data_IF_929581446515
#
_entry.id   IF_929581446515
#
_cell.length_a   1.000
_cell.length_b   1.000
_cell.length_c   1.000
_cell.angle_alpha   90.00
_cell.angle_beta   90.00
_cell.angle_gamma   90.00
#
_symmetry.space_group_name_H-M   'P 1'
#
loop_
_entity.id
_entity.type
_entity.pdbx_description
1 polymer ?
#
# COMPACT_ATOMS: atom_id res chain seq x y z
N UNK A 1 32.11 30.34 19.69
CA UNK A 1 31.71 28.64 20.44
C UNK A 1 31.14 28.05 20.57
N UNK A 2 29.93 27.94 20.69
CA UNK A 2 28.64 27.18 20.62
C UNK A 2 28.91 25.96 19.38
N UNK A 3 28.95 26.29 18.20
CA UNK A 3 28.71 25.52 16.96
C UNK A 3 29.58 24.21 16.83
N UNK A 4 30.96 24.68 17.67
CA UNK A 4 31.47 23.19 17.78
C UNK A 4 30.89 21.85 18.68
N UNK A 5 30.30 22.40 19.73
CA UNK A 5 29.96 21.70 20.82
C UNK A 5 28.05 20.87 20.14
N UNK A 6 27.40 21.78 19.51
CA UNK A 6 25.92 21.32 18.83
C UNK A 6 26.74 19.96 17.83
N UNK A 7 27.37 20.22 16.63
CA UNK A 7 28.00 19.20 16.26
C UNK A 7 28.29 17.85 16.89
N UNK A 8 29.82 18.14 17.78
CA UNK A 8 29.73 16.44 18.44
C UNK A 8 28.75 15.76 19.16
N UNK A 9 27.93 16.88 20.09
CA UNK A 9 26.64 15.99 20.64
C UNK A 9 25.55 15.33 19.54
N UNK A 10 25.61 16.08 18.39
CA UNK A 10 24.75 15.17 17.49
C UNK A 10 25.22 14.07 16.66
N UNK A 11 26.71 13.87 16.59
CA UNK A 11 27.58 12.96 16.19
C UNK A 11 27.29 11.50 16.91
N UNK A 12 27.45 12.43 18.20
CA UNK A 12 27.27 11.03 19.21
C UNK A 12 26.52 10.16 19.73
N UNK A 13 24.82 11.06 19.13
CA UNK A 13 23.95 10.31 19.31
C UNK A 13 23.14 9.69 18.29
N UNK A 14 23.89 9.92 16.73
CA UNK A 14 23.67 8.90 16.02
C UNK A 14 24.78 7.82 15.91
N UNK A 15 25.67 7.70 16.59
CA UNK A 15 26.58 6.75 16.68
C UNK A 15 26.00 5.39 17.80
N UNK A 16 25.68 5.99 18.61
CA UNK A 16 25.00 5.44 20.03
C UNK A 16 23.61 4.62 19.25
N UNK A 17 23.02 5.53 18.05
CA UNK A 17 21.24 4.90 17.79
C UNK A 17 22.24 3.66 16.78
N UNK A 18 23.13 4.14 15.76
CA UNK A 18 23.63 3.23 14.94
C UNK A 18 24.31 1.95 15.68
N UNK A 19 24.42 2.30 16.80
CA UNK A 19 25.22 0.45 17.64
C UNK A 19 23.85 -0.32 17.87
N UNK A 20 23.15 1.20 18.58
CA UNK A 20 21.55 -0.32 19.03
C UNK A 20 21.00 -1.00 18.42
N UNK A 21 20.80 -0.23 16.98
CA UNK A 21 20.26 -0.88 15.93
C UNK A 21 20.59 -1.89 15.31
N UNK A 22 22.50 -2.09 15.47
CA UNK A 22 22.78 -3.53 14.99
C UNK A 22 23.12 -4.73 16.14
N UNK A 23 23.09 -4.35 17.86
CA UNK A 23 22.89 -5.50 18.78
C UNK A 23 21.46 -5.54 19.10
N UNK A 24 20.23 -4.80 18.37
CA UNK A 24 18.96 -5.36 18.93
C UNK A 24 18.57 -5.78 17.58
N UNK A 25 19.19 -5.65 16.26
CA UNK A 25 19.05 -6.50 15.01
C UNK A 25 20.19 -7.33 14.52
N UNK A 26 20.72 -8.06 15.36
CA UNK A 26 21.80 -8.99 14.57
C UNK A 26 21.18 -9.69 13.01
N UNK A 27 21.91 -9.06 12.30
CA UNK A 27 21.78 -9.89 10.80
C UNK A 27 21.31 -10.97 10.75
N UNK A 28 20.32 -10.81 10.32
CA UNK A 28 19.43 -12.67 10.24
C UNK A 28 20.77 -13.52 9.36
N UNK A 29 21.05 -14.47 9.93
CA UNK A 29 22.03 -15.56 9.26
C UNK A 29 21.29 -15.88 7.78
N UNK A 30 22.05 -15.29 6.58
CA UNK A 30 21.34 -15.28 5.17
C UNK A 30 21.75 -16.73 5.46
N UNK A 31 20.58 -17.16 5.23
CA UNK A 31 20.17 -19.09 4.88
C UNK A 31 20.98 -19.59 3.64
N UNK A 32 22.25 -20.11 3.56
CA UNK A 32 22.89 -20.32 2.80
C UNK A 32 21.72 -21.24 1.52
N UNK A 33 21.74 -20.78 0.52
CA UNK A 33 20.50 -20.57 -1.07
C UNK A 33 20.99 -22.63 -1.30
N UNK A 34 20.60 -23.35 -0.73
CA UNK A 34 20.50 -24.86 -1.16
C UNK A 34 20.78 -24.77 -2.17
N UNK A 35 21.85 -25.45 -2.56
CA UNK A 35 22.37 -25.37 -3.55
C UNK A 35 21.06 -26.29 -4.78
N UNK A 36 21.05 -25.55 -5.59
CA UNK A 36 19.83 -26.48 -6.66
C UNK A 36 20.44 -27.56 -7.32
N UNK A 37 19.77 -28.59 -7.18
CA UNK A 37 20.45 -30.27 -7.64
C UNK A 37 20.28 -30.00 -9.53
N UNK A 38 21.45 -30.18 -9.80
CA UNK A 38 21.72 -30.40 -11.17
C UNK A 38 20.94 -31.12 -11.51
N UNK A 39 20.17 -31.01 -13.20
CA UNK A 39 19.33 -32.04 -13.97
C UNK A 39 20.43 -32.88 -14.36
N UNK A 40 20.84 -33.77 -13.32
CA UNK A 40 21.23 -35.08 -14.27
C UNK A 40 20.47 -35.87 -14.99
N UNK A 41 20.09 -36.23 -15.87
CA UNK A 41 20.03 -37.24 -17.11
C UNK A 41 19.34 -36.78 -18.28
N UNK A 42 20.27 -36.42 -19.40
CA UNK A 42 19.94 -37.00 -20.94
C UNK A 42 20.77 -37.69 -21.30
N UNK A 43 20.92 -39.14 -21.66
CA UNK A 43 21.61 -40.21 -21.37
C UNK A 43 20.70 -41.63 -21.56
N UNK A 44 20.16 -42.13 -22.27
CA UNK A 44 19.64 -43.15 -22.76
C UNK A 44 20.02 -44.75 -21.95
N UNK A 45 18.90 -45.19 -21.31
CA UNK A 45 19.15 -47.06 -22.00
C UNK A 45 17.60 -47.23 -22.09
N UNK A 46 16.81 -47.90 -23.04
CA UNK A 46 15.55 -48.55 -23.11
C UNK A 46 15.64 -50.03 -23.14
N UNK A 47 15.96 -50.63 -21.67
CA UNK A 47 15.52 -51.85 -21.44
C UNK A 47 15.52 -52.51 -20.01
N UNK A 48 14.24 -52.84 -19.89
CA UNK A 48 14.40 -53.54 -18.18
C UNK A 48 13.92 -53.07 -17.14
N UNK A 49 12.92 -52.76 -16.17
CA UNK A 49 12.57 -53.32 -14.85
C UNK A 49 11.90 -53.47 -14.49
N UNK A 50 11.56 -54.90 -13.70
CA UNK A 50 9.78 -55.39 -13.49
C UNK A 50 8.96 -54.62 -12.78
N UNK A 51 7.57 -54.99 -13.16
CA UNK A 51 5.99 -54.52 -12.41
C UNK A 51 7.01 -54.34 -10.75
N UNK A 52 6.46 -53.12 -10.40
CA UNK A 52 6.55 -52.81 -9.27
C UNK A 52 5.33 -52.92 -8.67
N UNK A 53 4.85 -53.78 -7.80
CA UNK A 53 3.31 -54.26 -6.91
C UNK A 53 3.22 -52.43 -6.19
N UNK A 54 2.06 -52.39 -6.78
CA UNK A 54 1.03 -50.85 -6.30
C UNK A 54 1.03 -51.27 -5.16
N UNK A 55 1.97 -50.57 -3.88
CA UNK A 55 0.99 -50.71 -2.59
C UNK A 55 0.10 -49.49 -2.55
N UNK A 56 -0.91 -50.01 -1.58
CA UNK A 56 -2.07 -49.70 -1.62
C UNK A 56 -2.14 -47.85 -0.79
N UNK A 57 -2.97 -46.94 -0.75
CA UNK A 57 -2.72 -45.35 0.02
C UNK A 57 -2.79 -45.87 1.16
N UNK A 58 -1.61 -46.07 2.08
CA UNK A 58 -2.09 -45.51 3.49
C UNK A 58 -3.09 -44.08 4.07
N UNK A 59 -4.19 -44.33 4.36
CA UNK A 59 -4.89 -43.77 4.97
C UNK A 59 -4.58 -42.48 5.46
N UNK A 60 -4.68 -41.37 5.72
CA UNK A 60 -4.13 -40.32 6.63
C UNK A 60 -5.00 -40.56 7.81
N UNK A 61 -4.21 -40.25 9.07
CA UNK A 61 -4.21 -40.31 9.83
C UNK A 61 -5.66 -39.41 10.73
N UNK A 62 -6.64 -40.16 11.76
CA UNK A 62 -7.69 -39.63 11.98
C UNK A 62 -7.43 -38.46 12.69
N UNK A 63 -7.70 -36.71 11.95
CA UNK A 63 -7.53 -35.55 12.75
C UNK A 63 -8.29 -35.60 14.21
N UNK A 64 -7.68 -35.97 15.34
CA UNK A 64 -7.94 -35.37 16.95
C UNK A 64 -8.92 -34.07 16.92
N UNK A 65 -9.81 -34.44 17.59
CA UNK A 65 -10.30 -33.02 17.91
C UNK A 65 -9.75 -32.28 18.64
N UNK A 66 -9.66 -30.68 18.47
CA UNK A 66 -9.21 -30.15 19.25
C UNK A 66 -10.13 -29.64 20.36
N UNK A 67 -9.47 -29.46 21.28
CA UNK A 67 -10.26 -29.23 22.45
C UNK A 67 -10.76 -27.73 22.04
N UNK A 68 -12.36 -27.41 22.44
CA UNK A 68 -12.98 -26.66 22.41
C UNK A 68 -12.33 -25.43 23.57
N UNK A 69 -11.98 -24.48 23.21
CA UNK A 69 -11.70 -23.47 24.23
C UNK A 69 -12.55 -22.68 24.54
N UNK A 70 -12.53 -22.42 26.37
CA UNK A 70 -14.13 -21.78 26.37
C UNK A 70 -13.89 -20.34 26.58
N UNK A 71 -14.88 -20.03 25.73
CA UNK A 71 -15.45 -18.42 25.59
C UNK A 71 -14.94 -17.63 26.96
N UNK A 72 -13.81 -16.64 27.04
CA UNK A 72 -13.66 -15.89 27.74
C UNK A 72 -14.84 -14.67 27.61
N UNK A 73 -15.72 -14.93 28.06
CA UNK A 73 -16.70 -14.00 28.36
C UNK A 73 -16.09 -12.46 28.87
N UNK A 74 -15.50 -11.21 28.38
CA UNK A 74 -15.54 -10.09 28.99
C UNK A 74 -16.75 -9.43 28.64
N UNK A 75 -16.91 -9.34 30.52
CA UNK A 75 -17.69 -8.29 30.32
C UNK A 75 -17.62 -6.62 30.44
N UNK A 76 -18.58 -5.99 29.79
CA UNK A 76 -18.14 -4.80 29.96
C UNK A 76 -18.85 -4.07 31.15
N UNK A 77 -18.21 -3.73 32.47
CA UNK A 77 -18.83 -2.87 32.98
C UNK A 77 -17.84 -1.96 33.77
N UNK A 78 -17.52 -0.66 32.69
CA UNK A 78 -17.11 0.56 32.80
C UNK A 78 -18.78 1.19 32.08
N UNK A 79 -18.64 1.97 33.66
CA UNK A 79 -19.23 3.37 34.33
C UNK A 79 -18.94 4.68 33.41
N UNK A 80 -19.94 4.70 32.34
CA UNK A 80 -19.83 6.69 31.67
C UNK A 80 -20.25 7.84 32.64
N UNK A 81 -19.54 8.64 33.37
CA UNK A 81 -19.87 9.65 34.19
C UNK A 81 -20.75 10.41 32.88
N UNK A 82 -21.90 11.01 33.71
CA UNK A 82 -23.08 11.70 33.41
C UNK A 82 -22.90 13.26 33.11
N UNK A 83 -22.25 13.49 31.87
CA UNK A 83 -21.77 14.98 31.55
C UNK A 83 -23.45 16.01 31.41
N UNK A 84 -23.28 16.73 32.16
CA UNK A 84 -24.89 17.26 32.49
C UNK A 84 -25.09 18.32 31.46
N UNK A 85 -26.11 18.70 31.22
CA UNK A 85 -26.34 19.41 29.63
C UNK A 85 -25.86 21.15 29.67
N UNK A 86 -24.96 21.15 28.84
CA UNK A 86 -25.06 23.47 29.19
C UNK A 86 -25.72 23.93 28.01
N UNK A 87 -26.86 24.54 28.36
CA UNK A 87 -27.58 25.69 27.39
C UNK A 87 -27.03 26.36 26.56
N UNK A 88 -27.62 26.65 25.43
CA UNK A 88 -27.39 27.21 23.97
C UNK A 88 -27.73 28.72 24.59
N UNK A 89 -26.94 29.49 24.05
CA UNK A 89 -27.29 31.06 23.73
C UNK A 89 -26.84 30.94 22.26
N UNK A 90 -28.19 31.63 21.91
CA UNK A 90 -28.57 32.48 20.98
C UNK A 90 -27.69 33.91 20.93
N UNK A 91 -27.30 34.40 20.01
CA UNK A 91 -27.49 36.00 19.35
C UNK A 91 -26.57 36.30 18.37
N UNK A 92 -26.41 36.43 16.54
CA UNK A 92 -25.93 36.64 15.75
C UNK A 92 -26.41 37.21 14.66
N UNK A 93 -27.50 38.10 14.70
CA UNK A 93 -28.02 39.10 13.43
C UNK A 93 -27.42 39.13 12.64
N UNK A 94 -27.25 38.67 10.96
CA UNK A 94 -26.91 39.67 9.99
C UNK A 94 -27.35 39.91 8.82
N UNK A 95 -28.58 40.40 8.22
CA UNK A 95 -29.31 40.41 7.49
C UNK A 95 -28.50 41.35 6.75
N UNK A 96 -28.09 41.28 5.48
CA UNK A 96 -27.98 41.93 4.24
C UNK A 96 -28.85 41.33 3.36
N UNK A 97 -30.14 41.75 2.81
CA UNK A 97 -30.81 41.41 1.40
C UNK A 97 -29.58 42.73 0.32
N UNK A 98 -29.76 41.41 -0.97
CA UNK A 98 -30.02 42.28 -1.63
C UNK A 98 -30.86 41.32 -3.11
N UNK A 99 -31.75 42.09 -3.55
CA UNK A 99 -32.51 41.84 -4.54
C UNK A 99 -32.17 43.18 -5.67
N UNK A 100 -31.88 41.82 -6.91
CA UNK A 100 -31.88 43.08 -8.09
C UNK A 100 -32.34 42.06 -9.29
N UNK A 101 -33.17 42.36 -9.33
CA UNK A 101 -34.31 41.61 -11.06
C UNK A 101 -33.75 41.65 -12.18
N UNK A 102 -33.73 40.63 -12.39
CA UNK A 102 -34.21 40.52 -14.30
C UNK A 102 -34.03 41.20 -15.27
N UNK A 103 -33.02 40.97 -16.50
CA UNK A 103 -34.53 41.27 -17.63
C UNK A 103 -33.29 40.69 -18.85
N UNK A 104 -33.09 40.27 -20.31
CA UNK A 104 -33.84 39.41 -20.96
C UNK A 104 -33.43 38.89 -22.16
N UNK A 105 -33.26 38.05 -22.82
CA UNK A 105 -33.45 37.58 -23.82
C UNK A 105 -31.87 37.51 -25.11
N UNK A 106 -32.02 36.52 -25.51
CA UNK A 106 -31.36 35.79 -27.21
C UNK A 106 -29.77 35.75 -27.45
N UNK A 107 -29.69 34.74 -27.48
CA UNK A 107 -29.51 34.18 -28.71
C UNK A 107 -28.69 32.25 -28.71
N UNK A 108 -29.75 31.90 -29.12
CA UNK A 108 -29.66 30.48 -29.45
C UNK A 108 -28.21 30.18 -30.16
N UNK A 109 -27.11 29.12 -29.74
CA UNK A 109 -26.52 28.70 -30.56
C UNK A 109 -26.50 26.98 -30.24
N UNK A 110 -25.87 26.37 -30.79
CA UNK A 110 -26.14 24.93 -31.45
C UNK A 110 -25.28 23.87 -29.86
N UNK A 111 -26.46 22.90 -29.27
CA UNK A 111 -25.74 22.06 -28.14
C UNK A 111 -25.06 21.51 -28.90
N UNK A 112 -23.80 21.59 -28.14
CA UNK A 112 -22.46 20.78 -28.61
C UNK A 112 -22.49 19.62 -27.33
N UNK A 113 -23.06 18.22 -27.66
CA UNK A 113 -22.54 17.60 -27.18
C UNK A 113 -21.81 17.29 -25.58
N UNK A 114 -22.02 17.37 -24.79
CA UNK A 114 -20.83 17.01 -23.52
C UNK A 114 -20.14 15.78 -23.96
N UNK A 115 -18.96 15.51 -24.11
CA UNK A 115 -18.22 14.95 -24.77
C UNK A 115 -17.21 14.40 -23.36
N UNK A 116 -17.54 13.41 -22.71
CA UNK A 116 -17.23 13.38 -21.88
C UNK A 116 -15.92 12.12 -22.64
N UNK A 117 -14.23 13.00 -22.27
CA UNK A 117 -13.39 12.13 -22.39
C UNK A 117 -12.34 12.99 -22.01
N UNK A 118 -12.27 13.22 -20.38
CA UNK A 118 -10.87 13.03 -20.03
C UNK A 118 -9.66 12.66 -20.26
N UNK A 119 -9.23 13.40 -21.33
CA UNK A 119 -7.90 12.45 -22.27
C UNK A 119 -7.19 12.53 -20.95
N UNK A 120 -6.54 11.49 -20.41
CA UNK A 120 -5.59 11.50 -19.63
C UNK A 120 -4.44 11.31 -20.08
N UNK A 121 -3.67 11.88 -20.20
CA UNK A 121 -2.19 12.14 -21.30
C UNK A 121 -1.19 11.39 -20.42
N UNK A 122 -1.12 10.05 -21.68
CA UNK A 122 -0.45 8.82 -21.20
C UNK A 122 -0.89 7.65 -21.57
N UNK A 123 -1.45 7.35 -22.25
CA UNK A 123 -2.02 5.53 -23.18
C UNK A 123 -0.22 4.98 -23.42
N UNK A 124 0.81 4.77 -21.84
CA UNK A 124 2.05 3.72 -22.36
C UNK A 124 1.19 2.33 -23.16
N UNK A 125 2.33 2.24 -24.25
CA UNK A 125 2.12 1.22 -24.97
C UNK A 125 2.30 -0.26 -24.49
N UNK A 126 1.32 -0.67 -24.92
CA UNK A 126 1.05 -1.96 -24.46
C UNK A 126 0.99 -2.67 -23.03
N UNK A 127 1.14 -2.03 -22.06
CA UNK A 127 0.51 -2.93 -21.16
C UNK A 127 -0.87 -4.11 -20.94
N UNK A 128 -1.00 -5.49 -20.69
CA UNK A 128 -2.06 -6.13 -20.81
C UNK A 128 -3.43 -4.90 -20.35
N UNK A 129 -4.79 -5.69 -20.93
CA UNK A 129 -6.00 -4.65 -19.86
C UNK A 129 -5.98 -5.18 -18.56
N UNK A 130 -5.83 -4.18 -17.35
CA UNK A 130 -5.61 -4.21 -15.95
C UNK A 130 -6.71 -5.20 -16.02
N UNK A 131 -6.95 -6.44 -15.08
CA UNK A 131 -8.03 -6.98 -15.04
C UNK A 131 -8.95 -6.59 -13.81
N UNK A 132 -8.72 -5.57 -12.57
CA UNK A 132 -9.14 -5.58 -11.37
C UNK A 132 -8.89 -3.81 -11.83
N UNK A 133 -9.97 -3.47 -12.56
CA UNK A 133 -10.59 -1.74 -12.65
C UNK A 133 -10.41 -1.33 -11.19
N UNK A 134 -11.29 -1.79 -9.92
CA UNK A 134 -11.77 -1.42 -8.82
C UNK A 134 -10.04 -1.01 -8.30
N UNK A 135 -9.22 -2.28 -8.27
CA UNK A 135 -7.60 -2.09 -7.74
C UNK A 135 -7.04 -0.92 -8.17
N UNK A 136 -7.04 -0.44 -9.20
CA UNK A 136 -6.83 1.02 -10.08
C UNK A 136 -7.37 2.07 -9.72
N UNK A 137 -8.43 2.06 -9.69
CA UNK A 137 -9.58 3.16 -9.12
C UNK A 137 -8.95 3.33 -7.92
N UNK A 138 -8.89 2.46 -6.99
CA UNK A 138 -8.20 2.33 -5.36
C UNK A 138 -7.00 3.15 -5.23
N UNK A 139 -6.23 2.96 -5.97
CA UNK A 139 -4.58 3.59 -5.46
C UNK A 139 -4.71 4.83 -5.59
N UNK A 140 -5.53 6.16 -6.17
CA UNK A 140 -5.92 7.08 -6.01
C UNK A 140 -6.01 7.56 -3.77
N UNK A 141 -6.69 6.69 -3.52
CA UNK A 141 -6.86 6.46 -2.03
C UNK A 141 -6.23 5.88 -1.39
N UNK A 142 -5.32 5.13 -1.20
CA UNK A 142 -4.22 4.01 -0.59
C UNK A 142 -3.11 5.36 -0.38
N UNK A 143 -3.45 5.09 1.44
CA UNK A 143 -2.63 5.68 2.71
C UNK A 143 -3.88 7.52 3.09
N UNK A 144 -4.88 7.23 2.20
CA UNK A 144 -5.94 8.97 2.37
C UNK A 144 -7.09 7.82 3.35
N UNK A 145 -7.23 6.45 2.82
CA UNK A 145 -8.54 6.41 2.42
C UNK A 145 -8.67 4.53 3.16
N UNK A 146 -8.78 4.02 4.48
CA UNK A 146 -8.35 2.67 4.61
C UNK A 146 -9.41 1.24 3.81
N UNK A 147 -10.32 1.97 3.63
CA UNK A 147 -11.26 1.00 2.31
C UNK A 147 -10.06 0.50 1.44
N UNK A 148 -10.01 1.84 0.84
CA UNK A 148 -9.01 1.58 0.05
C UNK A 148 -7.88 0.91 -0.23
N UNK A 149 -7.19 1.22 0.93
CA UNK A 149 -5.63 0.45 1.42
C UNK A 149 -6.40 -1.38 1.50
N UNK A 150 -7.24 -1.55 2.48
CA UNK A 150 -7.80 -2.66 2.51
C UNK A 150 -8.04 -3.33 1.23
N UNK A 151 -8.43 -3.02 0.51
CA UNK A 151 -8.94 -3.48 -1.37
C UNK A 151 -7.79 -3.73 -2.14
N UNK A 152 -6.79 -2.33 -1.97
CA UNK A 152 -5.78 -2.50 -2.84
C UNK A 152 -4.97 -3.93 -1.98
N UNK A 153 -4.27 -3.79 -1.08
CA UNK A 153 -3.70 -4.70 -0.28
C UNK A 153 -4.51 -6.51 -0.71
N UNK A 154 -5.56 -6.10 -0.34
CA UNK A 154 -6.20 -7.84 -0.98
C UNK A 154 -5.86 -8.02 -2.73
N UNK A 155 -6.04 -6.97 -3.11
CA UNK A 155 -5.91 -7.28 -4.87
C UNK A 155 -4.16 -7.72 -4.91
N UNK A 156 -3.10 -7.43 -4.68
CA UNK A 156 -1.86 -7.43 -4.47
C UNK A 156 -1.03 -8.80 -3.84
N UNK A 157 -2.27 -9.20 -3.35
CA UNK A 157 -2.05 -10.62 -2.70
C UNK A 157 -3.25 -11.70 -3.48
N UNK A 158 -3.56 -11.13 -4.26
CA UNK A 158 -4.94 -11.89 -5.20
C UNK A 158 -3.52 -13.04 -6.37
N UNK A 159 -3.81 -14.29 -6.05
CA UNK A 159 -2.91 -15.42 -6.88
C UNK A 159 -3.49 -15.29 -8.48
N UNK A 160 -4.84 -14.68 -8.42
CA UNK A 160 -5.78 -14.74 -9.54
C UNK A 160 -5.54 -13.84 -10.91
N UNK A 161 -5.16 -12.88 -10.13
CA UNK A 161 -4.19 -11.51 -10.83
C UNK A 161 -2.90 -11.98 -11.63
N UNK A 162 -2.67 -11.65 -12.67
CA UNK A 162 -1.15 -12.04 -12.91
C UNK A 162 0.04 -10.68 -12.30
N UNK A 163 1.24 -11.82 -12.11
CA UNK A 163 2.05 -11.11 -11.17
C UNK A 163 2.61 -9.68 -12.06
N UNK A 164 2.27 -9.83 -13.19
CA UNK A 164 2.67 -7.80 -13.83
C UNK A 164 1.94 -7.20 -13.34
N UNK A 165 0.71 -7.50 -13.09
CA UNK A 165 -0.49 -6.48 -12.66
C UNK A 165 -0.72 -6.42 -11.30
N UNK A 166 0.22 -7.13 -10.39
CA UNK A 166 -0.38 -6.72 -8.92
C UNK A 166 1.71 -5.97 -9.00
N UNK A 167 2.49 -6.29 -9.57
CA UNK A 167 4.15 -4.89 -9.50
C UNK A 167 3.37 -4.12 -10.22
N UNK A 168 2.31 -3.77 -11.25
CA UNK A 168 2.07 -2.71 -11.52
C UNK A 168 1.04 -1.41 -10.48
N UNK A 169 0.40 -2.82 -9.91
CA UNK A 169 -0.43 -2.08 -8.47
C UNK A 169 0.34 -1.38 -7.09
N UNK A 170 1.64 -2.06 -7.46
CA UNK A 170 2.47 -1.75 -6.46
C UNK A 170 3.18 -0.07 -6.65
N UNK A 171 4.02 -0.60 -7.84
CA UNK A 171 4.83 0.77 -8.48
C UNK A 171 3.64 1.96 -8.43
N UNK A 172 2.56 1.91 -9.19
CA UNK A 172 1.90 3.19 -9.65
C UNK A 172 1.58 3.41 -8.37
N UNK A 173 1.67 2.81 -6.59
CA UNK A 173 1.66 3.60 -5.88
C UNK A 173 2.72 5.57 -5.84
N UNK A 174 3.28 5.43 -6.73
CA UNK A 174 3.95 6.50 -6.74
C UNK A 174 3.60 7.89 -7.95
N UNK A 175 2.60 6.89 -8.35
CA UNK A 175 1.62 7.56 -9.63
C UNK A 175 0.68 8.88 -9.17
N UNK A 176 -0.43 7.32 -8.86
CA UNK A 176 -1.70 7.78 -8.21
C UNK A 176 -1.89 8.59 -7.61
N UNK A 177 -3.24 9.75 -7.56
CA UNK A 177 -3.66 10.07 -6.27
C UNK A 177 -2.69 11.24 -5.82
N UNK A 178 -1.49 11.46 -6.43
CA UNK A 178 -0.59 13.06 -6.09
C UNK A 178 -1.06 14.04 -7.90
N UNK A 179 -1.08 15.02 -7.33
CA UNK A 179 -1.38 16.34 -7.85
C UNK A 179 -0.41 16.54 -9.39
N UNK A 180 0.85 16.43 -9.15
CA UNK A 180 1.66 16.14 -10.17
C UNK A 180 2.73 15.26 -9.78
N UNK A 181 2.81 13.96 -10.32
CA UNK A 181 4.04 13.04 -9.58
C UNK A 181 5.27 12.98 -10.06
N UNK A 182 5.35 13.93 -11.31
CA UNK A 182 6.75 14.68 -11.51
C UNK A 182 7.10 15.82 -10.55
N UNK A 183 6.56 16.33 -10.12
CA UNK A 183 6.59 18.02 -8.95
C UNK A 183 5.78 17.58 -7.80
N UNK A 184 6.13 16.81 -7.26
CA UNK A 184 5.35 16.96 -5.77
C UNK A 184 5.50 18.03 -5.24
N UNK A 185 4.22 18.29 -4.59
CA UNK A 185 4.48 19.66 -3.85
C UNK A 185 3.94 19.37 -1.96
N UNK A 186 4.16 20.39 -1.08
CA UNK A 186 4.44 19.76 0.18
C UNK A 186 2.80 19.34 0.46
N UNK A 187 1.79 19.81 -0.86
CA UNK A 187 0.50 19.21 -0.23
C UNK A 187 0.44 17.96 -0.24
N UNK A 188 1.30 17.26 -1.35
CA UNK A 188 1.29 16.19 -1.66
C UNK A 188 2.16 14.79 -0.43
N UNK A 189 2.77 15.57 0.23
CA UNK A 189 3.81 15.32 1.44
C UNK A 189 3.15 14.16 2.08
N UNK A 190 1.80 14.48 3.06
CA UNK A 190 1.10 13.78 3.80
C UNK A 190 0.88 12.41 3.48
N UNK A 191 0.27 12.14 2.28
CA UNK A 191 0.05 11.09 1.01
C UNK A 191 0.91 10.06 0.87
N UNK A 192 1.82 10.57 0.26
CA UNK A 192 3.70 9.99 0.43
C UNK A 192 4.22 9.38 1.27
N UNK A 193 4.37 10.41 2.82
CA UNK A 193 4.56 9.89 3.93
C UNK A 193 3.90 8.19 3.95
N UNK A 194 2.35 8.57 4.23
CA UNK A 194 1.92 7.38 4.93
C UNK A 194 1.65 6.26 3.66
N UNK A 195 1.86 6.46 2.77
CA UNK A 195 2.27 5.26 1.52
C UNK A 195 3.76 4.70 1.70
N UNK A 196 4.63 5.50 2.68
CA UNK A 196 6.08 5.36 2.96
C UNK A 196 5.91 4.01 4.02
N UNK A 197 5.25 4.71 5.00
CA UNK A 197 4.63 3.48 6.34
C UNK A 197 3.71 2.78 6.11
N UNK A 198 2.74 2.19 5.02
CA UNK A 198 2.10 1.30 4.51
C UNK A 198 3.43 0.30 3.83
N UNK A 199 4.11 0.96 3.25
CA UNK A 199 5.46 -0.14 2.75
C UNK A 199 5.70 -0.81 3.62
N UNK A 200 6.72 -0.17 4.38
CA UNK A 200 7.44 -0.41 5.33
C UNK A 200 6.39 -1.52 6.22
N UNK A 201 5.07 -1.54 6.85
CA UNK A 201 4.42 -2.02 7.20
C UNK A 201 4.06 -3.65 6.77
N UNK A 202 4.02 -3.65 5.20
CA UNK A 202 3.69 -4.71 4.37
C UNK A 202 4.25 -5.35 4.03
N UNK A 203 5.63 -4.92 3.24
CA UNK A 203 7.09 -5.33 2.62
C UNK A 203 7.62 -6.88 3.25
N UNK A 204 7.34 -7.21 4.26
CA UNK A 204 8.19 -8.35 5.40
C UNK A 204 6.74 -9.76 4.95
N UNK A 205 5.44 -9.35 4.81
CA UNK A 205 4.52 -10.26 3.92
C UNK A 205 4.33 -10.08 2.70
N UNK A 206 5.19 -9.64 2.10
CA UNK A 206 4.81 -9.73 0.66
C UNK A 206 5.07 -10.80 -0.02
N UNK A 207 3.99 -11.56 -1.06
CA UNK A 207 3.22 -12.67 -1.15
C UNK A 207 4.39 -13.52 -1.98
N UNK A 208 5.45 -13.17 -2.72
CA UNK A 208 6.07 -13.56 -3.73
C UNK A 208 7.50 -12.26 -3.80
N UNK A 209 8.61 -12.61 -4.50
CA UNK A 209 9.46 -11.99 -4.85
C UNK A 209 9.06 -11.04 -5.77
N UNK A 210 8.07 -11.19 -7.16
CA UNK A 210 7.76 -9.97 -7.89
C UNK A 210 7.24 -8.94 -6.97
N UNK A 211 5.97 -9.22 -5.84
CA UNK A 211 5.57 -7.89 -4.97
C UNK A 211 6.48 -7.78 -3.88
N UNK A 212 7.80 -8.21 -3.60
CA UNK A 212 9.17 -7.94 -2.89
C UNK A 212 9.83 -6.92 -3.61
N UNK A 213 10.20 -6.81 -4.83
CA UNK A 213 11.06 -5.89 -5.42
C UNK A 213 9.91 -4.70 -6.27
N UNK A 214 8.64 -5.12 -6.68
CA UNK A 214 7.57 -4.60 -6.51
C UNK A 214 7.84 -3.33 -5.18
N UNK A 215 7.62 -3.37 -4.16
CA UNK A 215 7.76 -3.01 -3.11
C UNK A 215 9.02 -1.86 -2.85
N UNK A 216 9.93 -2.53 -2.93
CA UNK A 216 11.55 -1.91 -2.80
C UNK A 216 11.74 -0.70 -3.72
N UNK A 217 11.27 -1.01 -5.12
CA UNK A 217 11.14 -0.13 -5.79
C UNK A 217 10.15 1.42 -5.77
N UNK A 218 8.88 0.80 -5.55
CA UNK A 218 8.11 2.15 -5.07
C UNK A 218 8.37 2.48 -3.65
N UNK A 219 9.10 1.83 -2.84
CA UNK A 219 9.67 2.72 -1.50
C UNK A 219 10.55 3.65 -1.69
N UNK A 220 11.36 3.22 -2.80
CA UNK A 220 12.56 3.94 -3.03
C UNK A 220 11.83 5.77 -4.21
N UNK A 221 11.19 5.42 -4.73
CA UNK A 221 10.20 6.59 -5.65
C UNK A 221 9.42 7.14 -4.64
N UNK A 222 9.50 6.57 -3.73
CA UNK A 222 8.14 7.52 -3.05
C UNK A 222 9.24 8.38 -1.75
N UNK A 223 9.86 7.76 -1.68
CA UNK A 223 11.15 8.70 -0.71
C UNK A 223 11.90 9.73 -1.25
N UNK A 224 11.98 9.86 -2.54
CA UNK A 224 12.47 10.59 -3.59
C UNK A 224 11.51 11.71 -3.96
N UNK A 225 10.47 11.36 -3.79
CA UNK A 225 9.19 12.05 -3.99
C UNK A 225 8.40 13.07 -3.08
N UNK A 226 9.18 12.46 -1.77
CA UNK A 226 8.71 13.02 -0.46
C UNK A 226 10.16 14.16 -0.26
N UNK A 227 11.45 14.01 -0.44
CA UNK A 227 12.29 14.60 -0.59
C UNK A 227 12.22 16.05 -1.55
N UNK A 228 11.73 15.40 -2.88
CA UNK A 228 11.03 16.84 -4.06
C UNK A 228 10.17 17.53 -3.01
N UNK A 229 9.14 17.03 -2.62
CA UNK A 229 7.99 18.04 -2.03
C UNK A 229 8.67 19.06 -1.27
N UNK A 230 9.15 18.51 -0.49
CA UNK A 230 10.37 19.09 0.48
C UNK A 230 11.20 20.35 -0.01
N UNK A 231 11.77 20.29 -1.05
CA UNK A 231 12.47 21.00 -1.81
C UNK A 231 11.94 22.20 -2.50
N UNK A 232 10.67 21.61 -3.22
CA UNK A 232 9.82 22.37 -3.86
C UNK A 232 8.64 23.73 -2.94
N UNK A 233 8.86 23.52 -2.11
CA UNK A 233 7.84 24.22 -0.93
C UNK A 233 8.42 25.29 -0.05
#
# INVERSE_FOLDING_TARGET
MNSTRSIVVAALALAVVCVAVHVLFPARPQAIPKPAAEPRGAGADPARRPARSVEPPVAPPASRPRPVRDEYVMSPAGTVPEGKPQPQTETGTRKTAQAGTSTKASASAPAKTPTTAGAQPGARRGKPPIQDHMARAALAFVGADPDAEMYWYSAINDPSLGPQERQDLIEDLNEDGLSDPHHPTLADLPLILNRIALIEAVVWDAMDEVNTDAFLEAYKDLVNLAFQAMENG
#
